data_IF_466175803654
#
_entry.id   IF_466175803654
#
_cell.length_a   1.000
_cell.length_b   1.000
_cell.length_c   1.000
_cell.angle_alpha   90.00
_cell.angle_beta   90.00
_cell.angle_gamma   90.00
#
_symmetry.space_group_name_H-M   'P 1'
#
loop_
_entity.id
_entity.type
_entity.pdbx_description
1 polymer ?
#
# COMPACT_ATOMS: atom_id res chain seq x y z
N UNK A 1 -23.72 -40.33 75.32
CA UNK A 1 -24.80 -39.79 74.58
C UNK A 1 -25.19 -38.44 74.51
N UNK A 2 -23.83 -38.04 74.09
CA UNK A 2 -24.45 -36.28 73.98
C UNK A 2 -24.19 -35.50 72.60
N UNK A 3 -24.84 -35.41 71.87
CA UNK A 3 -24.74 -34.74 70.79
C UNK A 3 -25.25 -33.11 70.81
N UNK A 4 -24.09 -32.52 71.55
CA UNK A 4 -24.22 -31.09 71.55
C UNK A 4 -24.26 -30.32 70.36
N UNK A 5 -25.28 -29.45 70.40
CA UNK A 5 -25.54 -28.33 69.37
C UNK A 5 -24.31 -27.42 68.56
N UNK A 6 -23.89 -27.31 67.76
CA UNK A 6 -22.79 -26.11 67.12
C UNK A 6 -23.78 -25.16 66.46
N UNK A 7 -24.14 -24.25 66.62
CA UNK A 7 -24.11 -23.20 65.61
C UNK A 7 -24.19 -22.97 64.34
N UNK A 8 -24.60 -22.61 63.33
CA UNK A 8 -24.05 -22.24 62.13
C UNK A 8 -23.37 -21.20 62.09
N UNK A 9 -21.90 -21.23 61.04
CA UNK A 9 -21.10 -20.37 60.97
C UNK A 9 -22.10 -19.06 60.00
N UNK A 10 -21.22 -17.94 60.54
CA UNK A 10 -21.86 -16.46 59.98
C UNK A 10 -21.58 -16.73 58.50
N UNK A 11 -22.54 -16.84 57.15
CA UNK A 11 -22.26 -16.54 55.93
C UNK A 11 -22.02 -14.62 55.87
N UNK A 12 -20.56 -14.53 55.39
CA UNK A 12 -20.27 -13.26 55.28
C UNK A 12 -18.85 -12.70 55.58
N UNK A 13 -18.01 -12.97 54.75
CA UNK A 13 -16.72 -12.18 54.77
C UNK A 13 -15.55 -12.96 54.04
N UNK A 14 -15.49 -12.72 52.83
CA UNK A 14 -13.95 -13.26 51.98
C UNK A 14 -13.81 -12.90 50.53
N UNK A 15 -14.27 -11.42 50.42
CA UNK A 15 -14.23 -11.11 49.27
C UNK A 15 -12.66 -10.06 49.87
N UNK A 16 -11.60 -11.39 49.93
CA UNK A 16 -10.31 -10.77 49.36
C UNK A 16 -10.24 -10.06 48.50
N UNK A 17 -9.87 -8.35 49.08
CA UNK A 17 -8.71 -7.34 48.36
C UNK A 17 -8.06 -8.00 47.90
N UNK A 18 -7.79 -8.12 46.61
CA UNK A 18 -7.02 -8.49 45.54
C UNK A 18 -6.16 -6.83 45.73
N UNK A 19 -5.46 -6.71 46.45
CA UNK A 19 -4.22 -5.49 46.41
C UNK A 19 -3.60 -5.76 45.29
N UNK A 20 -4.14 -5.01 44.21
CA UNK A 20 -3.67 -4.42 42.74
C UNK A 20 -2.55 -3.35 43.40
N UNK A 21 -1.37 -4.20 43.66
CA UNK A 21 0.22 -3.71 43.56
C UNK A 21 0.16 -3.15 41.98
N UNK A 22 -0.05 -1.99 41.85
CA UNK A 22 0.12 -1.20 40.25
C UNK A 22 2.08 -1.76 40.16
N UNK A 23 1.58 -3.24 39.73
CA UNK A 23 3.33 -2.79 39.35
C UNK A 23 3.45 -2.37 37.65
N UNK A 24 4.44 -1.74 38.03
CA UNK A 24 5.22 -0.79 36.88
C UNK A 24 4.36 -1.91 35.65
N UNK A 25 3.95 -1.07 34.70
CA UNK A 25 3.34 -1.72 33.53
C UNK A 25 4.86 -1.85 32.41
N UNK A 26 5.49 -3.06 32.74
CA UNK A 26 6.42 -3.24 32.40
C UNK A 26 6.24 -2.78 30.59
N UNK A 27 6.88 -1.85 30.06
CA UNK A 27 6.30 -1.32 28.70
C UNK A 27 7.25 -2.56 28.13
N UNK A 28 6.19 -3.41 27.65
CA UNK A 28 6.99 -3.80 26.58
C UNK A 28 7.40 -3.39 25.35
N UNK A 29 8.38 -3.97 25.24
CA UNK A 29 9.36 -3.40 24.16
C UNK A 29 8.46 -2.97 23.42
N UNK A 30 9.19 -2.44 22.77
CA UNK A 30 7.79 -1.81 21.57
C UNK A 30 8.45 -2.94 20.27
N UNK A 31 7.65 -3.18 19.60
CA UNK A 31 7.85 -4.29 18.23
C UNK A 31 8.90 -3.67 17.33
N UNK A 32 9.73 -3.86 16.74
CA UNK A 32 10.88 -3.79 16.43
C UNK A 32 10.74 -3.51 15.09
N UNK A 33 8.90 -3.18 14.51
CA UNK A 33 8.64 -3.03 13.37
C UNK A 33 8.85 -1.32 12.93
N UNK A 34 10.13 -0.75 12.81
CA UNK A 34 10.62 0.34 12.22
C UNK A 34 9.81 1.79 12.74
N UNK A 35 8.58 1.62 13.69
CA UNK A 35 8.17 3.32 13.94
C UNK A 35 9.11 4.02 13.61
N UNK A 36 8.71 5.05 13.69
CA UNK A 36 9.39 6.57 13.34
C UNK A 36 10.23 7.04 14.68
N UNK A 37 11.55 6.45 14.68
CA UNK A 37 12.38 7.10 15.51
C UNK A 37 12.54 9.07 15.45
N UNK A 38 11.73 9.38 16.52
CA UNK A 38 11.47 10.97 15.87
C UNK A 38 13.32 11.32 16.00
N UNK A 39 14.32 12.08 15.01
CA UNK A 39 14.95 12.37 14.77
C UNK A 39 16.26 11.92 14.99
N UNK A 40 16.30 10.25 14.79
CA UNK A 40 17.46 9.65 15.20
C UNK A 40 18.02 9.26 14.05
N UNK A 41 19.11 9.39 13.07
CA UNK A 41 19.70 9.74 11.53
C UNK A 41 19.68 7.83 11.88
N UNK A 42 18.90 7.05 10.68
CA UNK A 42 19.42 6.20 10.45
C UNK A 42 20.90 5.44 9.87
N UNK A 43 21.28 4.31 9.75
CA UNK A 43 22.46 4.15 8.89
C UNK A 43 22.65 4.01 7.49
N UNK A 44 23.80 4.59 7.26
CA UNK A 44 24.03 5.04 5.34
C UNK A 44 23.17 3.75 4.22
N UNK A 45 23.27 2.35 5.35
CA UNK A 45 23.02 1.51 4.47
C UNK A 45 21.07 1.34 4.57
N UNK A 46 20.38 1.85 5.29
CA UNK A 46 18.84 2.14 5.31
C UNK A 46 18.66 3.46 4.32
N UNK A 47 19.19 4.21 4.28
CA UNK A 47 19.01 5.23 3.98
C UNK A 47 20.08 5.06 2.33
N UNK A 48 20.35 4.63 2.13
CA UNK A 48 20.80 4.00 0.47
C UNK A 48 19.63 3.00 0.20
N UNK A 49 18.91 2.40 1.04
CA UNK A 49 17.99 1.32 0.59
C UNK A 49 17.02 1.73 0.41
N UNK A 50 16.38 3.41 0.94
CA UNK A 50 15.59 3.59 0.83
C UNK A 50 14.97 4.49 -0.30
N UNK A 51 16.46 5.31 -0.99
CA UNK A 51 16.66 5.23 -2.37
C UNK A 51 16.55 4.29 -3.57
N UNK A 52 16.58 3.04 -2.74
CA UNK A 52 16.75 2.11 -4.23
C UNK A 52 15.35 1.95 -3.90
N UNK A 53 14.73 1.61 -2.96
CA UNK A 53 13.09 1.64 -3.05
C UNK A 53 12.47 2.49 -3.86
N UNK A 54 12.39 3.85 -3.30
CA UNK A 54 12.30 4.89 -4.03
C UNK A 54 12.17 5.05 -5.91
N UNK A 55 13.80 4.31 -6.13
CA UNK A 55 13.73 4.32 -7.39
C UNK A 55 13.08 2.85 -8.21
N UNK A 56 13.03 1.92 -7.49
CA UNK A 56 12.12 0.74 -7.70
C UNK A 56 10.45 1.25 -7.64
N UNK A 57 9.78 2.04 -6.74
CA UNK A 57 8.58 2.85 -6.33
C UNK A 57 8.24 3.93 -8.04
N UNK A 58 9.32 5.17 -7.97
CA UNK A 58 9.49 5.40 -9.60
C UNK A 58 9.85 5.14 -10.32
N UNK A 59 10.03 3.44 -10.83
CA UNK A 59 10.19 3.31 -12.12
C UNK A 59 8.73 2.39 -12.28
N UNK A 60 8.10 1.98 -11.28
CA UNK A 60 6.52 1.39 -11.34
C UNK A 60 5.45 2.57 -11.71
N UNK A 61 5.92 3.76 -11.22
CA UNK A 61 4.86 4.56 -11.44
C UNK A 61 5.12 5.05 -13.23
N UNK A 62 5.78 4.97 -13.97
CA UNK A 62 6.33 4.68 -15.28
C UNK A 62 5.62 4.21 -16.14
N UNK A 63 4.94 3.68 -15.37
CA UNK A 63 4.52 2.04 -16.18
C UNK A 63 2.92 2.11 -16.02
N UNK A 64 2.05 2.11 -16.75
CA UNK A 64 0.86 2.10 -17.10
C UNK A 64 0.42 1.07 -16.38
N UNK A 65 -0.64 0.80 -15.57
CA UNK A 65 -1.20 -0.05 -14.93
C UNK A 65 -0.50 -1.20 -13.62
N UNK A 66 0.83 -0.26 -13.19
CA UNK A 66 1.77 -0.93 -12.30
C UNK A 66 1.50 -0.08 -11.31
N UNK A 67 0.97 -0.18 -9.85
CA UNK A 67 1.22 0.84 -9.30
C UNK A 67 2.34 0.69 -8.15
N UNK A 68 2.84 1.80 -7.49
CA UNK A 68 3.92 2.24 -6.92
C UNK A 68 3.76 2.09 -5.45
N UNK A 69 2.70 1.64 -5.09
CA UNK A 69 1.71 1.14 -3.86
C UNK A 69 2.39 -0.37 -3.44
N UNK A 70 2.37 -1.11 -4.78
CA UNK A 70 2.40 -2.44 -4.57
C UNK A 70 3.90 -2.55 -4.33
N UNK A 71 4.63 -1.57 -4.95
CA UNK A 71 6.01 -1.86 -4.92
C UNK A 71 6.47 -1.12 -3.13
N UNK A 72 6.19 -0.39 -2.97
CA UNK A 72 5.99 -0.50 -1.22
C UNK A 72 5.77 -1.28 -0.35
N UNK A 73 4.61 -1.60 -0.99
CA UNK A 73 3.74 -3.32 -0.09
C UNK A 73 5.13 -4.10 -0.28
N UNK A 74 5.86 -4.72 -1.30
CA UNK A 74 6.70 -5.35 -1.77
C UNK A 74 8.01 -5.61 -0.83
N UNK A 75 8.15 -3.88 -1.05
CA UNK A 75 9.65 -3.96 -0.34
C UNK A 75 9.49 -3.21 1.10
N UNK A 76 8.47 -3.74 1.78
CA UNK A 76 8.09 -3.51 3.17
C UNK A 76 7.91 -1.84 3.57
N UNK A 77 8.09 -1.12 3.28
CA UNK A 77 8.00 0.42 3.46
C UNK A 77 6.55 1.14 3.55
N UNK A 78 5.46 0.24 2.86
CA UNK A 78 4.19 0.70 2.68
C UNK A 78 3.70 1.33 4.31
N UNK A 79 3.25 0.50 5.18
CA UNK A 79 2.62 0.89 6.17
C UNK A 79 3.83 2.25 7.09
N UNK A 80 5.06 2.19 6.87
CA UNK A 80 5.50 3.66 7.06
C UNK A 80 5.33 4.65 6.40
N UNK A 81 4.99 4.76 5.06
CA UNK A 81 5.29 5.76 3.90
C UNK A 81 3.61 6.28 4.50
N UNK A 82 2.35 5.26 4.40
CA UNK A 82 1.31 5.88 5.10
C UNK A 82 1.56 6.41 6.15
N UNK A 83 1.92 6.05 7.57
CA UNK A 83 1.95 6.85 9.04
C UNK A 83 2.64 8.14 8.77
N UNK A 84 4.19 8.34 7.70
CA UNK A 84 4.61 9.29 7.77
C UNK A 84 4.09 10.24 6.59
N UNK A 85 2.71 9.91 5.51
CA UNK A 85 1.96 10.86 4.79
C UNK A 85 1.20 11.46 5.81
N UNK A 86 0.14 10.80 6.91
CA UNK A 86 -0.69 11.19 7.27
C UNK A 86 0.02 12.27 8.12
N UNK A 87 1.00 12.06 8.97
CA UNK A 87 1.74 13.42 9.62
C UNK A 87 1.76 14.70 9.19
N UNK A 88 2.28 14.26 7.85
CA UNK A 88 3.11 15.24 6.51
C UNK A 88 1.58 15.89 6.54
N UNK A 89 0.29 15.51 6.22
CA UNK A 89 -0.68 15.97 5.99
C UNK A 89 -1.48 16.61 6.97
N UNK A 90 -0.83 16.64 8.56
CA UNK A 90 -1.13 17.35 9.28
C UNK A 90 -0.78 18.09 9.81
N UNK A 91 0.41 18.07 9.65
CA UNK A 91 0.78 19.61 9.42
C UNK A 91 -0.03 21.38 9.28
N UNK A 92 -0.51 21.13 7.98
CA UNK A 92 -1.18 21.88 7.84
C UNK A 92 -2.33 22.38 8.36
N UNK A 93 -2.92 21.23 8.68
CA UNK A 93 -4.14 21.40 9.36
C UNK A 93 -3.86 22.27 10.69
N UNK A 94 -2.69 21.48 11.78
CA UNK A 94 -2.43 21.83 12.51
C UNK A 94 -1.99 23.31 12.46
N UNK A 95 -1.65 23.96 11.81
CA UNK A 95 -1.28 25.22 11.27
C UNK A 95 -2.47 26.07 10.92
N UNK A 96 -3.44 25.32 10.91
CA UNK A 96 -4.85 26.34 10.50
C UNK A 96 -5.79 26.15 11.59
N UNK A 97 -5.31 25.04 12.76
CA UNK A 97 -6.62 24.91 13.68
C UNK A 97 -5.88 25.33 14.79
N UNK A 98 -4.67 25.42 15.37
CA UNK A 98 -3.18 26.10 16.06
C UNK A 98 -3.27 24.84 16.97
N UNK A 99 -3.09 24.03 16.41
CA UNK A 99 -2.79 22.16 17.43
C UNK A 99 -1.64 22.31 17.09
N UNK A 100 -0.65 21.10 17.67
CA UNK A 100 0.66 21.23 17.86
C UNK A 100 0.92 20.92 16.50
N UNK A 101 1.18 21.78 15.25
CA UNK A 101 1.45 21.17 13.96
C UNK A 101 3.43 20.81 13.88
N UNK A 102 4.19 21.15 15.23
CA UNK A 102 5.70 20.90 15.32
C UNK A 102 5.45 19.55 15.91
N UNK A 103 4.50 18.85 16.66
CA UNK A 103 4.92 18.08 16.81
C UNK A 103 4.95 16.77 15.58
N UNK A 104 3.27 16.91 14.52
CA UNK A 104 3.14 16.45 13.60
C UNK A 104 4.69 16.53 12.50
N UNK A 105 4.94 17.54 12.64
CA UNK A 105 6.04 17.40 11.38
C UNK A 105 7.42 16.81 11.99
N UNK A 106 7.90 16.46 13.61
CA UNK A 106 8.61 15.97 14.08
C UNK A 106 8.46 14.30 14.03
N UNK A 107 7.52 14.29 13.88
CA UNK A 107 6.34 12.28 13.64
C UNK A 107 6.78 11.93 12.37
N UNK A 108 6.89 12.95 11.04
CA UNK A 108 7.13 12.55 9.97
C UNK A 108 8.73 11.66 10.01
N UNK A 109 8.39 10.85 9.04
CA UNK A 109 9.84 10.15 8.90
C UNK A 109 10.54 10.47 7.59
N UNK A 110 11.41 11.65 7.90
CA UNK A 110 12.17 12.41 6.74
C UNK A 110 13.12 11.18 6.39
N UNK A 111 13.69 10.23 6.89
CA UNK A 111 14.66 9.77 6.86
C UNK A 111 14.30 8.62 6.01
N UNK A 112 13.03 8.58 5.74
CA UNK A 112 12.43 7.47 4.70
C UNK A 112 11.84 8.27 3.79
N UNK A 113 11.29 9.42 3.53
CA UNK A 113 10.38 10.37 2.66
C UNK A 113 11.62 10.69 1.24
N UNK A 114 12.30 11.63 2.03
CA UNK A 114 13.41 12.74 1.52
C UNK A 114 13.84 11.53 0.68
N UNK A 115 14.53 10.18 0.97
CA UNK A 115 15.81 9.29 0.26
C UNK A 115 14.24 8.75 -0.54
N UNK A 116 13.30 8.37 -0.07
CA UNK A 116 12.39 7.24 -0.99
C UNK A 116 12.13 8.47 -2.26
N UNK A 117 12.36 9.86 -2.38
CA UNK A 117 11.39 10.82 -2.84
C UNK A 117 12.56 11.25 -4.29
N UNK A 118 13.86 11.17 -3.50
CA UNK A 118 14.90 10.94 -4.70
C UNK A 118 15.03 10.04 -5.56
N UNK A 119 15.14 9.15 -4.85
CA UNK A 119 15.29 7.49 -5.45
C UNK A 119 14.06 7.98 -7.15
N UNK A 120 12.92 8.27 -6.71
CA UNK A 120 11.80 8.47 -7.30
C UNK A 120 12.14 9.68 -8.73
N UNK A 121 12.37 10.23 -8.27
CA UNK A 121 12.80 11.46 -8.83
C UNK A 121 13.64 10.98 -10.18
N UNK A 122 14.79 10.25 -9.53
CA UNK A 122 16.52 9.81 -10.20
C UNK A 122 15.73 9.03 -11.10
N UNK A 123 15.12 7.87 -10.97
CA UNK A 123 14.42 6.61 -11.71
C UNK A 123 13.54 7.01 -12.66
N UNK A 124 12.72 8.28 -12.65
CA UNK A 124 11.34 8.78 -13.36
C UNK A 124 12.45 8.99 -14.26
N UNK A 125 13.14 10.35 -14.26
CA UNK A 125 14.49 11.03 -15.11
C UNK A 125 15.14 10.28 -15.70
N UNK A 126 15.60 9.07 -15.22
CA UNK A 126 16.82 8.62 -15.76
C UNK A 126 16.27 7.39 -17.02
N UNK A 127 14.97 6.80 -16.76
CA UNK A 127 14.33 5.63 -17.18
C UNK A 127 13.05 5.40 -17.77
N UNK A 128 12.63 6.74 -17.46
CA UNK A 128 11.08 7.15 -18.05
C UNK A 128 11.35 6.80 -19.67
N UNK A 129 12.00 7.62 -20.37
CA UNK A 129 12.21 6.91 -22.11
C UNK A 129 12.37 5.39 -22.16
N UNK A 130 13.17 4.69 -21.46
CA UNK A 130 13.68 3.42 -21.90
C UNK A 130 11.78 2.77 -21.58
N UNK A 131 11.46 2.84 -20.29
CA UNK A 131 10.44 2.33 -19.99
C UNK A 131 9.24 2.35 -20.96
N UNK A 132 9.11 3.85 -21.35
CA UNK A 132 8.51 3.99 -22.28
C UNK A 132 8.44 3.32 -23.77
N UNK A 133 9.72 2.82 -24.00
CA UNK A 133 9.67 2.78 -25.20
C UNK A 133 9.57 1.16 -25.36
N UNK A 134 9.99 0.56 -24.08
CA UNK A 134 9.74 -0.50 -23.70
C UNK A 134 7.99 -1.04 -23.31
N UNK A 135 7.38 -0.26 -23.04
CA UNK A 135 6.30 -0.76 -23.53
C UNK A 135 5.08 -0.10 -24.18
N UNK A 136 5.44 0.65 -25.19
CA UNK A 136 4.58 1.02 -26.27
C UNK A 136 5.35 0.07 -27.73
N UNK A 137 6.87 -0.34 -28.00
CA UNK A 137 7.02 -0.69 -28.59
C UNK A 137 7.27 -2.38 -28.33
N UNK A 138 7.20 -2.95 -26.88
CA UNK A 138 7.00 -4.35 -26.47
C UNK A 138 5.91 -4.36 -25.81
N UNK A 139 4.69 -4.25 -25.95
CA UNK A 139 3.48 -4.44 -25.07
C UNK A 139 3.19 -5.54 -24.15
N UNK A 140 3.19 -6.61 -25.38
CA UNK A 140 3.17 -7.99 -24.81
C UNK A 140 4.21 -8.53 -24.45
N UNK A 141 5.73 -8.12 -24.08
CA UNK A 141 6.32 -8.62 -23.07
C UNK A 141 6.76 -7.77 -21.89
N UNK A 142 6.09 -6.59 -22.14
CA UNK A 142 6.10 -5.25 -20.38
C UNK A 142 5.07 -5.94 -20.14
N UNK A 143 3.79 -5.84 -20.35
CA UNK A 143 2.70 -6.83 -19.52
C UNK A 143 2.86 -7.95 -19.13
N UNK A 144 3.40 -8.70 -20.03
CA UNK A 144 4.00 -10.20 -19.02
C UNK A 144 4.73 -10.09 -18.14
N UNK A 145 5.83 -9.54 -18.10
CA UNK A 145 6.81 -9.36 -17.06
C UNK A 145 5.68 -8.73 -15.98
N UNK A 146 4.91 -7.17 -15.83
CA UNK A 146 4.37 -6.47 -14.94
C UNK A 146 3.96 -7.71 -14.54
N UNK A 147 2.45 -7.99 -15.41
CA UNK A 147 1.59 -9.33 -14.75
C UNK A 147 1.93 -10.44 -13.80
N UNK A 148 3.68 -10.68 -14.00
CA UNK A 148 4.02 -12.16 -12.99
C UNK A 148 4.65 -11.13 -11.95
N UNK A 149 4.92 -9.99 -11.63
CA UNK A 149 5.50 -9.24 -10.81
C UNK A 149 4.32 -9.12 -10.02
N UNK A 150 3.11 -8.56 -9.72
CA UNK A 150 1.93 -8.78 -9.36
C UNK A 150 1.41 -9.85 -9.17
N UNK A 151 1.37 -10.96 -9.65
CA UNK A 151 0.80 -11.90 -9.33
C UNK A 151 1.70 -13.01 -8.45
N UNK A 152 3.29 -12.59 -8.29
CA UNK A 152 3.71 -12.80 -7.32
C UNK A 152 3.31 -12.22 -6.05
N UNK A 153 3.18 -10.59 -6.59
CA UNK A 153 2.92 -10.07 -5.01
C UNK A 153 1.27 -10.06 -4.38
N UNK A 154 0.32 -11.08 -5.24
CA UNK A 154 -0.90 -10.74 -4.39
C UNK A 154 -0.45 -12.30 -3.27
N UNK A 155 0.76 -12.65 -3.13
CA UNK A 155 1.07 -13.41 -1.77
C UNK A 155 1.75 -12.33 -0.55
N UNK A 156 1.76 -11.24 -0.99
CA UNK A 156 2.73 -10.96 -0.19
C UNK A 156 1.82 -10.37 1.32
N UNK A 157 0.68 -9.42 0.85
CA UNK A 157 -0.35 -9.25 1.76
C UNK A 157 -0.92 -10.60 2.53
N UNK A 158 -0.75 -11.84 2.33
CA UNK A 158 -1.08 -12.71 2.98
C UNK A 158 0.18 -13.25 4.01
N UNK A 159 1.21 -12.78 4.41
CA UNK A 159 2.24 -13.27 4.53
C UNK A 159 2.35 -12.03 6.01
N UNK A 160 1.47 -10.85 5.58
CA UNK A 160 1.06 -9.37 6.91
C UNK A 160 0.29 -9.88 7.79
N UNK A 161 -0.87 -10.98 7.07
CA UNK A 161 -1.83 -11.23 8.33
C UNK A 161 -1.35 -11.88 9.92
N UNK A 162 -2.15 -11.28 10.49
CA UNK A 162 -1.83 -11.48 12.14
C UNK A 162 -2.17 -12.80 12.27
N UNK A 163 -1.35 -13.62 12.97
CA UNK A 163 -1.52 -14.89 13.76
C UNK A 163 -2.91 -14.77 14.25
N UNK A 164 -3.47 -15.86 14.32
CA UNK A 164 -4.73 -16.03 14.73
C UNK A 164 -6.18 -15.02 14.50
N UNK A 165 -5.93 -14.28 13.51
CA UNK A 165 -7.31 -13.53 12.77
C UNK A 165 -7.77 -14.47 11.75
N UNK A 166 -7.40 -15.67 11.01
CA UNK A 166 -8.02 -16.57 10.69
C UNK A 166 -8.25 -17.81 11.14
N UNK A 167 -8.31 -17.94 12.82
CA UNK A 167 -8.25 -19.35 13.16
C UNK A 167 -9.96 -20.14 12.85
N UNK A 168 -11.22 -19.04 12.85
CA UNK A 168 -12.00 -19.65 12.62
C UNK A 168 -13.15 -19.60 11.38
N UNK A 169 -13.51 -20.59 11.30
CA UNK A 169 -14.24 -20.88 9.96
C UNK A 169 -15.03 -19.29 9.33
N UNK A 170 -15.74 -18.62 10.57
CA UNK A 170 -16.20 -17.42 10.19
C UNK A 170 -14.86 -16.60 9.51
N UNK A 171 -14.03 -16.11 10.66
CA UNK A 171 -13.14 -15.53 9.98
C UNK A 171 -12.61 -15.75 8.47
N UNK A 172 -12.26 -16.81 8.13
CA UNK A 172 -11.84 -17.47 6.97
C UNK A 172 -12.88 -17.03 5.71
N UNK A 173 -13.80 -17.32 6.02
CA UNK A 173 -15.50 -16.96 5.05
C UNK A 173 -15.57 -15.61 5.11
N UNK A 174 -15.19 -14.79 5.90
CA UNK A 174 -15.27 -13.16 6.01
C UNK A 174 -14.35 -12.64 5.22
N UNK A 175 -12.89 -13.32 5.44
CA UNK A 175 -11.56 -12.67 4.50
C UNK A 175 -11.42 -13.48 3.03
N UNK A 176 -12.68 -14.72 2.71
CA UNK A 176 -12.43 -15.19 1.17
C UNK A 176 -13.39 -13.93 1.30
N UNK A 177 -14.50 -13.66 1.37
CA UNK A 177 -15.54 -12.60 0.78
C UNK A 177 -15.09 -11.61 0.79
N UNK A 178 -14.61 -10.84 1.12
CA UNK A 178 -13.81 -9.43 0.99
C UNK A 178 -12.71 -9.52 0.07
N UNK A 179 -11.97 -10.77 0.36
CA UNK A 179 -10.69 -10.94 -1.08
C UNK A 179 -11.70 -11.31 -2.69
N UNK A 180 -11.85 -11.73 -2.54
CA UNK A 180 -13.31 -12.32 -4.15
C UNK A 180 -14.33 -10.78 -4.18
N UNK A 181 -14.33 -9.91 -3.31
CA UNK A 181 -14.98 -8.75 -3.94
C UNK A 181 -14.48 -7.42 -4.00
N UNK A 182 -13.00 -7.54 -3.39
CA UNK A 182 -12.01 -6.73 -3.49
C UNK A 182 -11.45 -7.25 -5.23
N UNK A 183 -10.96 -8.37 -5.38
CA UNK A 183 -10.86 -8.66 -6.94
C UNK A 183 -11.90 -8.45 -7.76
N UNK A 184 -13.15 -9.17 -7.80
CA UNK A 184 -14.07 -8.41 -8.62
C UNK A 184 -14.48 -7.26 -8.89
N UNK A 185 -13.84 -6.12 -7.82
CA UNK A 185 -14.40 -5.00 -8.04
C UNK A 185 -13.40 -4.53 -9.21
N UNK A 186 -11.83 -4.42 -8.80
CA UNK A 186 -11.43 -4.22 -9.98
C UNK A 186 -11.05 -5.13 -11.19
N UNK A 187 -11.67 -6.27 -11.08
CA UNK A 187 -11.19 -7.01 -12.34
C UNK A 187 -12.68 -6.87 -13.52
N UNK A 188 -13.84 -5.77 -12.74
CA UNK A 188 -14.87 -5.14 -13.51
C UNK A 188 -14.55 -4.09 -13.40
N UNK A 189 -13.55 -2.82 -12.96
CA UNK A 189 -13.04 -2.20 -12.74
C UNK A 189 -12.13 -2.25 -14.56
N UNK A 190 -11.25 -2.48 -14.63
CA UNK A 190 -10.35 -2.71 -15.75
C UNK A 190 -11.12 -3.06 -16.30
N UNK A 191 -12.23 -4.05 -16.81
CA UNK A 191 -12.85 -4.45 -18.06
C UNK A 191 -13.49 -3.12 -18.51
N UNK A 192 -14.44 -2.20 -18.06
CA UNK A 192 -15.08 -1.11 -18.51
C UNK A 192 -14.03 -0.63 -19.85
N UNK A 193 -14.82 -0.58 -21.16
CA UNK A 193 -14.20 0.30 -22.33
C UNK A 193 -13.68 1.53 -21.53
N UNK A 194 -12.61 1.84 -22.00
CA UNK A 194 -11.71 3.29 -22.31
C UNK A 194 -13.07 4.28 -23.23
N UNK A 195 -13.04 5.19 -21.97
CA UNK A 195 -14.07 6.08 -23.24
C UNK A 195 -12.69 7.68 -22.96
N UNK A 196 -13.39 8.77 -23.88
CA UNK A 196 -12.74 9.82 -23.98
C UNK A 196 -13.73 10.99 -23.58
N UNK A 197 -13.38 12.25 -22.65
CA UNK A 197 -14.39 13.04 -22.71
C UNK A 197 -13.51 14.25 -23.30
N UNK A 198 -13.66 14.66 -24.68
CA UNK A 198 -13.11 15.95 -24.77
C UNK A 198 -13.38 17.15 -24.19
N UNK A 199 -14.20 17.23 -23.37
CA UNK A 199 -14.07 18.52 -22.89
C UNK A 199 -15.42 18.51 -21.19
N UNK A 200 -14.25 17.60 -20.17
CA UNK A 200 -14.82 17.54 -19.24
C UNK A 200 -15.26 18.31 -18.05
N UNK A 201 -16.33 18.45 -17.41
CA UNK A 201 -16.35 19.35 -16.73
C UNK A 201 -15.64 19.68 -15.35
N UNK A 202 -15.26 19.90 -15.11
CA UNK A 202 -14.35 20.78 -13.81
C UNK A 202 -14.67 20.43 -12.50
N UNK A 203 -15.87 19.87 -12.18
CA UNK A 203 -16.00 18.87 -11.38
C UNK A 203 -16.36 17.48 -11.62
N UNK A 204 -16.11 16.56 -12.47
CA UNK A 204 -15.66 15.64 -13.05
C UNK A 204 -14.35 15.58 -12.58
N UNK A 205 -13.69 16.75 -13.35
CA UNK A 205 -12.15 16.38 -13.22
C UNK A 205 -11.79 16.84 -11.73
N UNK A 206 -12.10 17.42 -11.26
CA UNK A 206 -12.01 17.62 -9.63
C UNK A 206 -12.25 16.06 -8.85
N UNK A 207 -13.25 15.39 -8.88
CA UNK A 207 -13.99 13.96 -8.15
C UNK A 207 -13.13 13.29 -9.01
N UNK A 208 -12.90 13.47 -10.14
CA UNK A 208 -12.15 12.39 -10.56
C UNK A 208 -10.92 11.73 -10.09
N UNK A 209 -9.80 13.43 -10.16
CA UNK A 209 -8.37 13.08 -9.32
C UNK A 209 -8.51 12.57 -8.02
N UNK A 210 -9.33 13.23 -6.95
CA UNK A 210 -9.76 12.70 -5.69
C UNK A 210 -9.47 11.12 -5.58
N UNK A 211 -10.37 10.26 -6.61
CA UNK A 211 -10.44 9.37 -6.66
C UNK A 211 -8.92 8.43 -7.36
N UNK A 212 -8.53 9.46 -8.15
CA UNK A 212 -7.39 8.26 -8.88
C UNK A 212 -6.24 8.58 -7.69
N UNK A 213 -5.52 9.65 -7.32
CA UNK A 213 -4.83 9.70 -6.43
C UNK A 213 -5.19 8.53 -5.00
N UNK A 214 -6.02 8.35 -4.17
CA UNK A 214 -6.50 7.02 -3.75
C UNK A 214 -6.30 5.61 -5.00
N UNK A 215 -6.47 5.99 -5.88
CA UNK A 215 -5.88 4.50 -6.53
C UNK A 215 -4.37 4.10 -6.19
N UNK A 216 -3.74 5.42 -6.82
CA UNK A 216 -2.44 5.39 -6.68
C UNK A 216 -1.86 5.20 -5.40
N UNK A 217 -2.54 5.35 -3.98
CA UNK A 217 -2.09 4.66 -2.89
C UNK A 217 -2.25 3.53 -3.12
N UNK A 218 -3.31 2.88 -3.34
CA UNK A 218 -3.74 1.44 -2.98
C UNK A 218 -2.68 0.39 -3.76
N UNK A 219 -2.45 -0.57 -3.41
CA UNK A 219 -2.03 -1.66 -4.26
C UNK A 219 -2.73 -2.32 -5.06
N UNK A 220 -2.20 -2.21 -6.31
CA UNK A 220 -2.45 -2.74 -7.50
C UNK A 220 -3.89 -2.57 -7.82
N UNK A 221 -3.95 -1.14 -7.86
CA UNK A 221 -5.22 -0.07 -8.93
C UNK A 221 -3.93 1.05 -9.05
N UNK A 222 -3.99 1.30 -10.51
CA UNK A 222 -3.64 2.24 -11.33
C UNK A 222 -4.26 3.85 -11.26
N UNK A 223 -3.65 4.48 -10.85
CA UNK A 223 -4.50 6.60 -11.11
C UNK A 223 -4.89 6.63 -12.04
N UNK A 224 -3.98 6.53 -13.30
CA UNK A 224 -3.22 6.69 -14.31
C UNK A 224 -4.57 6.02 -15.44
N UNK A 225 -4.86 4.85 -15.08
CA UNK A 225 -6.08 4.08 -15.42
C UNK A 225 -6.88 4.22 -15.58
N UNK A 226 -7.34 4.41 -14.14
CA UNK A 226 -8.59 4.68 -13.47
C UNK A 226 -9.40 6.28 -14.59
N UNK A 227 -8.39 7.50 -14.48
CA UNK A 227 -8.57 8.43 -15.84
C UNK A 227 -8.76 8.05 -16.88
N UNK A 228 -8.29 7.16 -17.07
CA UNK A 228 -8.33 6.59 -18.48
C UNK A 228 -10.03 5.92 -18.88
N UNK A 229 -10.14 4.64 -17.85
CA UNK A 229 -11.93 4.41 -17.82
C UNK A 229 -12.72 5.21 -18.06
N UNK A 230 -12.40 6.47 -16.96
CA UNK A 230 -13.53 7.63 -16.61
C UNK A 230 -13.31 9.03 -17.88
N UNK A 231 -12.40 8.39 -19.03
CA UNK A 231 -12.49 9.09 -19.91
C UNK A 231 -11.84 10.93 -20.10
N UNK A 232 -11.14 11.17 -19.08
CA UNK A 232 -10.48 12.28 -18.56
C UNK A 232 -8.71 12.18 -18.67
N UNK A 233 -7.94 11.23 -19.03
CA UNK A 233 -6.78 11.03 -18.79
C UNK A 233 -6.09 11.72 -20.28
N UNK A 234 -6.99 11.49 -21.20
CA UNK A 234 -6.47 12.58 -22.72
C UNK A 234 -6.03 14.33 -22.60
N UNK A 235 -7.56 14.65 -21.86
CA UNK A 235 -7.96 15.83 -21.55
C UNK A 235 -7.00 16.53 -20.41
N UNK A 236 -6.69 15.54 -19.78
CA UNK A 236 -5.47 15.54 -18.62
C UNK A 236 -4.08 15.64 -19.28
N UNK A 237 -3.69 15.07 -19.82
CA UNK A 237 -2.30 15.62 -20.93
C UNK A 237 -2.23 16.61 -21.88
N UNK A 238 -3.53 16.87 -22.22
CA UNK A 238 -3.60 17.80 -23.13
C UNK A 238 -3.53 19.20 -22.13
N UNK A 239 -4.12 19.07 -21.08
CA UNK A 239 -4.32 20.20 -20.06
C UNK A 239 -2.98 21.18 -19.44
N UNK A 240 -1.84 19.93 -19.13
CA UNK A 240 -0.36 19.71 -19.30
C UNK A 240 0.21 20.45 -19.98
N UNK A 241 0.19 20.01 -21.57
CA UNK A 241 0.92 20.72 -22.52
C UNK A 241 0.54 22.01 -22.82
N UNK A 242 -1.12 22.71 -22.85
CA UNK A 242 -1.30 24.12 -23.20
C UNK A 242 -1.45 24.83 -21.82
N UNK A 243 -0.58 24.43 -21.03
CA UNK A 243 -0.94 24.87 -19.25
C UNK A 243 -1.73 25.64 -18.87
N UNK A 244 -2.99 24.65 -18.96
CA UNK A 244 -4.38 25.31 -18.61
C UNK A 244 -4.45 24.77 -17.27
N UNK A 245 -4.21 26.35 -16.68
CA UNK A 245 -4.03 26.46 -14.69
C UNK A 245 -5.38 26.07 -14.51
N UNK A 246 -6.27 26.57 -14.81
CA UNK A 246 -7.27 26.40 -14.73
C UNK A 246 -7.93 24.93 -14.28
N UNK A 247 -7.32 24.24 -15.39
CA UNK A 247 -7.88 22.59 -15.45
C UNK A 247 -6.87 21.87 -14.14
N UNK A 248 -5.68 22.43 -14.17
CA UNK A 248 -4.52 21.64 -13.41
C UNK A 248 -5.06 22.17 -12.29
N UNK A 249 -5.05 23.54 -11.60
CA UNK A 249 -5.57 23.93 -10.25
C UNK A 249 -6.35 22.83 -9.50
N UNK A 250 -7.90 22.92 -10.63
CA UNK A 250 -8.71 22.49 -10.16
C UNK A 250 -8.59 20.62 -10.00
N UNK A 251 -7.67 19.83 -10.85
CA UNK A 251 -7.31 18.77 -10.72
C UNK A 251 -6.24 18.24 -9.59
N UNK A 252 -5.29 19.12 -9.22
CA UNK A 252 -4.47 19.39 -8.31
C UNK A 252 -5.45 19.53 -6.98
N UNK A 253 -6.44 20.43 -6.43
CA UNK A 253 -7.07 20.47 -5.47
C UNK A 253 -8.09 19.25 -4.93
N UNK A 254 -8.43 18.53 -6.19
CA UNK A 254 -8.80 17.09 -6.30
C UNK A 254 -8.63 16.55 -5.50
N UNK A 255 -6.93 16.00 -6.12
CA UNK A 255 -6.57 15.23 -5.62
C UNK A 255 -5.25 15.50 -4.64
N UNK A 256 -4.91 17.02 -3.74
CA UNK A 256 -4.70 17.02 -2.89
C UNK A 256 -6.11 16.65 -1.35
N UNK A 257 -7.34 16.68 -1.85
CA UNK A 257 -8.24 16.39 -0.84
C UNK A 257 -8.11 14.79 -0.98
N UNK A 258 -8.49 14.30 -1.97
CA UNK A 258 -8.33 13.10 -2.03
C UNK A 258 -7.18 12.22 -1.47
N UNK A 259 -6.11 12.51 -1.58
CA UNK A 259 -4.92 12.21 -0.69
C UNK A 259 -4.79 12.64 0.81
N UNK A 260 -5.38 13.47 0.78
CA UNK A 260 -5.28 13.86 2.65
C UNK A 260 -6.86 12.93 3.59
N UNK A 261 -7.77 13.12 2.66
CA UNK A 261 -8.61 11.86 3.25
C UNK A 261 -8.33 10.75 3.80
N UNK A 262 -8.09 10.33 1.81
CA UNK A 262 -7.82 8.76 1.65
C UNK A 262 -6.41 8.28 3.20
N UNK A 263 -5.12 8.82 2.97
CA UNK A 263 -4.46 8.23 3.92
C UNK A 263 -4.96 7.89 5.58
N UNK A 264 -5.71 8.80 5.85
CA UNK A 264 -6.44 8.64 7.06
C UNK A 264 -7.31 7.51 7.03
N UNK A 265 -7.95 7.32 6.14
CA UNK A 265 -9.01 6.21 6.69
C UNK A 265 -7.87 5.15 5.93
N UNK A 266 -7.16 5.23 5.50
CA UNK A 266 -5.86 3.76 5.50
C UNK A 266 -5.17 3.86 6.64
N UNK A 267 -4.53 4.60 6.80
CA UNK A 267 -4.20 4.91 8.11
C UNK A 267 -4.84 3.71 9.37
N UNK A 268 -6.27 4.15 9.40
CA UNK A 268 -7.24 3.97 10.55
C UNK A 268 -7.47 2.31 10.41
N UNK A 269 -7.64 2.00 9.19
CA UNK A 269 -8.02 0.89 8.65
C UNK A 269 -6.35 -0.31 8.73
N UNK A 270 -5.30 0.39 8.53
CA UNK A 270 -4.51 -0.68 9.11
C UNK A 270 -4.04 -0.56 10.59
N UNK A 271 -4.58 0.76 11.08
CA UNK A 271 -4.59 0.12 12.87
C UNK A 271 -5.29 -0.64 13.36
N UNK A 272 -6.63 -0.49 12.77
CA UNK A 272 -7.63 -1.13 13.55
C UNK A 272 -8.42 -2.27 12.86
N UNK A 273 -8.00 -2.00 11.46
CA UNK A 273 -7.96 -3.96 10.74
C UNK A 273 -7.41 -3.97 9.61
N UNK A 274 -6.20 -4.70 10.20
CA UNK A 274 -5.06 -5.08 9.77
C UNK A 274 -5.20 -6.05 8.46
N UNK A 275 -5.63 -7.02 8.97
CA UNK A 275 -5.96 -7.91 8.15
C UNK A 275 -6.94 -8.09 7.43
N UNK A 276 -8.22 -7.48 7.51
CA UNK A 276 -8.82 -6.57 6.40
C UNK A 276 -7.85 -5.56 5.22
N UNK A 277 -7.60 -5.38 6.11
CA UNK A 277 -6.86 -4.44 5.03
C UNK A 277 -5.72 -5.30 3.90
N UNK A 278 -5.15 -5.92 4.54
CA UNK A 278 -4.06 -7.15 4.18
C UNK A 278 -5.02 -8.02 3.14
N UNK A 279 -6.18 -8.66 3.57
CA UNK A 279 -6.93 -9.47 2.33
C UNK A 279 -7.40 -8.39 1.17
N UNK A 280 -7.68 -7.32 1.56
CA UNK A 280 -8.54 -6.25 0.65
C UNK A 280 -7.58 -6.26 -0.21
N UNK A 281 -6.38 -5.91 -0.20
CA UNK A 281 -4.98 -5.56 -0.72
C UNK A 281 -4.73 -6.70 -1.91
N UNK A 282 -4.38 -8.30 -1.14
CA UNK A 282 -4.42 -9.01 -2.10
C UNK A 282 -5.36 -9.06 -2.97
N UNK A 283 -7.06 -9.21 -2.72
CA UNK A 283 -7.88 -9.05 -3.36
C UNK A 283 -8.05 -8.12 -4.85
N UNK A 284 -7.26 -6.99 -4.67
CA UNK A 284 -7.42 -5.55 -5.39
C UNK A 284 -5.96 -6.16 -6.66
N UNK A 285 -4.84 -6.48 -5.81
CA UNK A 285 -3.65 -7.03 -6.51
C UNK A 285 -4.58 -8.22 -7.72
N UNK A 286 -4.75 -8.98 -6.83
CA UNK A 286 -5.42 -10.30 -8.12
C UNK A 286 -6.51 -10.02 -9.07
N UNK A 287 -7.21 -8.98 -8.85
CA UNK A 287 -8.23 -8.16 -9.60
C UNK A 287 -7.65 -7.34 -11.12
N UNK A 288 -6.51 -6.98 -10.57
CA UNK A 288 -5.59 -5.90 -11.60
C UNK A 288 -4.83 -6.74 -12.56
N UNK A 289 -4.42 -8.10 -12.30
CA UNK A 289 -3.74 -8.94 -13.40
C UNK A 289 -4.80 -9.13 -15.09
N UNK A 290 -5.95 -8.59 -14.67
CA UNK A 290 -6.61 -8.62 -15.84
C UNK A 290 -5.82 -7.30 -17.01
N UNK A 291 -5.67 -6.52 -15.85
CA UNK A 291 -5.46 -5.47 -17.16
C UNK A 291 -3.85 -5.11 -17.43
N UNK A 292 -3.18 -6.10 -17.06
CA UNK A 292 -1.76 -6.81 -17.54
C UNK A 292 -1.88 -7.95 -18.41
N UNK A 293 -3.27 -8.50 -19.03
CA UNK A 293 -3.16 -9.69 -19.62
C UNK A 293 -2.54 -9.20 -21.25
N UNK A 294 -1.21 -10.07 -21.64
CA UNK A 294 -0.46 -9.66 -22.79
C UNK A 294 -1.24 -9.16 -23.95
N UNK A 295 -1.96 -10.00 -24.63
CA UNK A 295 -2.49 -10.01 -25.71
C UNK A 295 -3.98 -9.13 -25.31
N UNK A 296 -4.00 -7.41 -25.79
CA UNK A 296 -5.18 -7.43 -25.56
C UNK A 296 -5.43 -6.18 -27.07
N UNK A 297 -6.59 -5.68 -27.31
CA UNK A 297 -6.76 -5.08 -27.98
C UNK A 297 -6.67 -3.52 -27.56
N UNK A 298 -6.68 -2.34 -28.58
CA UNK A 298 -6.52 -1.00 -27.73
C UNK A 298 -7.60 -0.56 -26.60
N UNK A 299 -8.79 -1.04 -27.02
CA UNK A 299 -9.87 -0.72 -25.87
C UNK A 299 -9.73 -1.66 -24.84
N UNK A 300 -8.76 -2.52 -24.67
CA UNK A 300 -8.76 -3.50 -23.22
C UNK A 300 -9.44 -4.52 -23.61
N UNK A 301 -10.08 -5.16 -24.71
CA UNK A 301 -10.51 -6.44 -24.77
C UNK A 301 -9.63 -7.47 -24.61
N UNK A 302 -9.72 -8.41 -24.86
CA UNK A 302 -9.28 -9.58 -24.45
C UNK A 302 -9.10 -10.25 -25.63
N UNK A 303 -8.05 -10.81 -25.84
CA UNK A 303 -7.35 -11.96 -26.81
C UNK A 303 -6.62 -13.08 -26.08
N UNK A 304 -7.32 -13.95 -27.45
CA UNK A 304 -6.44 -15.30 -27.08
C UNK A 304 -4.64 -15.30 -26.95
N UNK A 305 -3.93 -16.23 -26.66
CA UNK A 305 -2.87 -15.99 -26.35
C UNK A 305 -2.13 -16.22 -28.00
N UNK A 306 -1.14 -15.15 -28.28
CA UNK A 306 -0.52 -15.03 -29.66
C UNK A 306 0.98 -15.49 -29.67
N UNK A 307 1.27 -15.65 -30.87
CA UNK A 307 2.49 -16.52 -31.08
C UNK A 307 3.57 -16.23 -30.48
N UNK A 308 3.69 -15.26 -29.43
CA UNK A 308 4.67 -14.44 -28.97
C UNK A 308 4.95 -15.02 -27.21
N UNK A 309 4.00 -15.96 -27.17
CA UNK A 309 4.07 -16.79 -25.83
C UNK A 309 4.93 -17.17 -24.92
N UNK A 310 6.11 -17.80 -25.86
CA UNK A 310 6.75 -18.34 -25.50
C UNK A 310 7.75 -17.40 -24.67
N UNK A 311 8.30 -16.05 -24.96
CA UNK A 311 9.17 -15.03 -24.79
C UNK A 311 8.50 -14.41 -23.58
N UNK A 312 6.79 -13.87 -23.82
CA UNK A 312 5.77 -13.65 -22.91
C UNK A 312 6.04 -14.23 -21.48
N UNK A 313 5.99 -15.97 -21.65
CA UNK A 313 6.02 -16.71 -20.60
C UNK A 313 7.65 -16.70 -19.58
N UNK A 314 8.33 -16.38 -20.08
CA UNK A 314 9.64 -16.34 -20.02
C UNK A 314 10.14 -14.84 -19.21
N UNK A 315 9.51 -13.82 -19.52
CA UNK A 315 9.10 -12.76 -19.06
C UNK A 315 8.42 -12.83 -17.68
N UNK A 316 7.43 -13.31 -18.05
CA UNK A 316 6.24 -13.33 -16.49
C UNK A 316 6.88 -13.87 -15.81
N UNK A 317 7.93 -15.62 -15.58
CA UNK A 317 8.69 -15.77 -15.08
C UNK A 317 9.54 -15.18 -14.18
N UNK A 318 10.35 -14.51 -15.42
CA UNK A 318 11.34 -13.53 -14.40
C UNK A 318 10.63 -12.37 -13.47
N UNK A 319 9.64 -12.20 -14.09
CA UNK A 319 8.60 -11.06 -13.14
C UNK A 319 8.40 -11.73 -11.62
N UNK A 320 7.87 -12.83 -11.48
CA UNK A 320 7.21 -13.88 -10.66
C UNK A 320 9.30 -13.55 -9.91
N UNK A 321 10.15 -14.07 -10.55
CA UNK A 321 11.35 -14.46 -9.27
C UNK A 321 12.28 -13.24 -9.07
N UNK A 322 11.75 -11.96 -9.86
CA UNK A 322 12.33 -10.82 -9.20
C UNK A 322 11.76 -10.43 -7.81
N UNK A 323 10.06 -10.50 -8.03
CA UNK A 323 9.27 -10.46 -6.51
C UNK A 323 9.93 -11.11 -5.39
N UNK A 324 10.04 -12.48 -5.90
CA UNK A 324 10.36 -13.92 -4.86
C UNK A 324 11.56 -13.40 -4.41
N UNK A 325 12.43 -12.96 -4.98
CA UNK A 325 14.12 -12.44 -4.57
C UNK A 325 14.06 -11.43 -3.66
N UNK A 326 13.38 -10.45 -4.13
CA UNK A 326 12.70 -9.19 -2.86
C UNK A 326 12.37 -9.71 -1.57
N UNK A 327 11.06 -10.64 -1.74
CA UNK A 327 10.63 -10.95 -0.81
C UNK A 327 11.46 -11.77 0.22
N UNK A 328 11.99 -12.85 -0.11
CA UNK A 328 13.58 -13.35 0.50
C UNK A 328 14.51 -12.74 1.16
N UNK A 329 15.20 -11.25 0.07
CA UNK A 329 15.58 -10.96 0.62
C UNK A 329 15.23 -9.90 1.60
N UNK A 330 14.02 -9.85 1.98
CA UNK A 330 13.58 -8.79 3.12
C UNK A 330 12.88 -9.65 4.21
N UNK A 331 12.55 -10.79 3.90
CA UNK A 331 12.46 -11.53 5.41
C UNK A 331 13.66 -12.38 5.78
N UNK A 332 15.41 -12.37 4.90
CA UNK A 332 16.16 -12.60 5.67
C UNK A 332 16.66 -11.36 6.73
N UNK A 333 16.54 -10.11 6.04
CA UNK A 333 17.23 -8.85 6.35
C UNK A 333 16.22 -8.88 8.24
N UNK A 334 14.48 -8.69 7.92
CA UNK A 334 14.24 -9.13 9.12
C UNK A 334 14.56 -9.93 10.33
N UNK A 335 14.96 -11.20 9.50
CA UNK A 335 15.08 -12.52 10.40
C UNK A 335 16.34 -12.25 11.16
N UNK A 336 17.34 -11.54 10.68
CA UNK A 336 18.46 -11.24 11.33
C UNK A 336 18.74 -10.01 12.04
N UNK A 337 17.57 -8.71 12.07
CA UNK A 337 17.85 -7.84 13.10
C UNK A 337 17.15 -8.58 14.54
N UNK A 338 16.00 -9.72 13.99
CA UNK A 338 15.49 -10.09 15.37
C UNK A 338 16.01 -10.64 16.05
N UNK A 339 17.22 -11.67 15.25
CA UNK A 339 18.19 -12.39 16.24
C UNK A 339 18.97 -11.25 16.65
N UNK A 340 19.82 -10.15 16.34
CA UNK A 340 20.52 -9.23 16.44
C UNK A 340 19.88 -8.59 18.11
N UNK A 341 18.41 -8.09 18.08
CA UNK A 341 17.94 -8.03 19.07
C UNK A 341 17.48 -8.31 20.63
N UNK A 342 17.77 -10.25 20.46
CA UNK A 342 17.30 -11.03 21.26
C UNK A 342 18.80 -10.90 22.49
N UNK A 343 18.24 -10.35 23.67
CA UNK A 343 19.13 -10.36 24.72
C UNK A 343 19.90 -11.43 24.84
N UNK A 344 21.49 -11.72 24.74
CA UNK A 344 22.43 -12.93 25.11
C UNK A 344 22.07 -12.92 26.51
N UNK A 345 20.88 -13.96 26.73
CA UNK A 345 20.59 -14.59 28.04
C UNK A 345 22.05 -15.64 28.46
N UNK A 346 22.66 -15.70 28.79
CA UNK A 346 23.84 -16.82 29.88
C UNK A 346 24.44 -16.26 30.52
#
# INVERSE_FOLDING_TARGET
MEFADRPPAPIGAGYARYDVSVTPRQENPAPSDGSPRGGQRPPATETIGNVVRGGLIGLAETVPGVSGGTVALVTGIYTRLIASAKHLTDVPRGMITRSDWRADARNVDWWLLIPVAIGMLVAVFSIAGVMETFVTEQPVYSKALFMGMIAASVAIPFLEVRPGDLDTRGAKGKAAALFIAMATAVFILTSLPRSEISDPPLILVFCAAAVAVCALVLPGVSGSFFLLVVGIYAPTMAAVDDRNVQYLAVFALGALLGIVTFVRILEWLLENHHTAAMIGAAGLLLGSLRALWPWQTDDGGLLGVGDEWPGALGLFVLGVAVVAVVALVQHKVYSADARASEPADR
#
